data_IF_226078286395
#
_entry.id   IF_226078286395
#
_cell.length_a   1.000
_cell.length_b   1.000
_cell.length_c   1.000
_cell.angle_alpha   90.00
_cell.angle_beta   90.00
_cell.angle_gamma   90.00
#
_symmetry.space_group_name_H-M   'P 1'
#
loop_
_entity.id
_entity.type
_entity.pdbx_description
1 polymer ?
#
# COMPACT_ATOMS: atom_id res chain seq x y z
N UNK A 1 -49.92 23.89 10.90
CA UNK A 1 -49.80 23.38 11.30
C UNK A 1 -48.84 22.20 11.19
N UNK A 2 -47.95 21.89 11.89
CA UNK A 2 -47.62 20.24 12.37
C UNK A 2 -47.45 19.24 11.44
N UNK A 3 -46.54 18.03 11.41
CA UNK A 3 -45.79 18.31 11.95
C UNK A 3 -45.27 16.69 11.98
N UNK A 4 -43.77 16.30 11.84
CA UNK A 4 -43.28 14.74 12.31
C UNK A 4 -43.18 13.80 11.03
N UNK A 5 -41.90 13.07 10.62
CA UNK A 5 -41.15 12.59 11.87
C UNK A 5 -39.71 11.97 10.86
N UNK A 6 -38.59 11.81 11.47
CA UNK A 6 -37.24 11.48 11.28
C UNK A 6 -37.62 9.93 10.65
N UNK A 7 -36.34 9.34 10.04
CA UNK A 7 -35.40 8.49 10.38
C UNK A 7 -34.36 8.75 10.01
N UNK A 8 -33.15 8.30 10.48
CA UNK A 8 -31.80 8.73 10.57
C UNK A 8 -31.49 7.24 10.77
N UNK A 9 -30.36 6.72 10.02
CA UNK A 9 -29.61 5.05 9.57
C UNK A 9 -27.99 5.72 9.36
N UNK A 10 -27.31 5.94 10.34
CA UNK A 10 -25.82 5.90 10.00
C UNK A 10 -25.22 4.51 10.51
N UNK A 11 -23.86 4.67 9.71
CA UNK A 11 -22.86 3.61 10.63
C UNK A 11 -23.00 2.31 9.36
N UNK A 12 -21.62 1.86 9.00
CA UNK A 12 -20.60 1.40 9.56
C UNK A 12 -19.18 1.50 8.24
N UNK A 13 -18.06 1.50 8.78
CA UNK A 13 -16.74 1.33 8.38
C UNK A 13 -16.77 -0.05 8.67
N UNK A 14 -16.01 -0.80 7.30
CA UNK A 14 -15.23 -2.20 7.77
C UNK A 14 -13.91 -2.21 6.92
N UNK A 15 -12.56 -1.68 7.91
CA UNK A 15 -11.44 -2.26 7.56
C UNK A 15 -11.35 -3.42 7.31
N UNK A 16 -11.00 -4.48 6.49
CA UNK A 16 -10.64 -5.89 6.85
C UNK A 16 -9.09 -5.87 6.07
N UNK A 17 -7.83 -5.90 6.98
CA UNK A 17 -7.02 -6.36 6.70
C UNK A 17 -6.56 -7.65 7.11
N UNK A 18 -6.20 -8.86 5.48
CA UNK A 18 -5.91 -10.09 5.79
C UNK A 18 -6.30 -11.31 4.97
N UNK A 19 -4.57 -11.60 4.15
CA UNK A 19 -5.05 -12.81 3.39
C UNK A 19 -5.65 -13.77 3.33
N UNK A 20 -5.88 -14.47 2.05
CA UNK A 20 -6.80 -15.20 1.45
C UNK A 20 -5.57 -15.63 0.18
N UNK A 21 -4.83 -16.97 1.09
CA UNK A 21 -4.51 -17.62 -0.18
C UNK A 21 -4.93 -18.61 -0.72
N UNK A 22 -4.46 -18.71 -2.01
CA UNK A 22 -5.18 -18.94 -3.25
C UNK A 22 -5.71 -20.39 -3.05
N UNK A 23 -6.64 -20.57 -3.65
CA UNK A 23 -7.41 -21.55 -4.52
C UNK A 23 -8.23 -21.66 -6.09
N UNK A 24 -7.47 -20.99 -6.78
CA UNK A 24 -7.98 -21.19 -8.20
C UNK A 24 -8.10 -22.61 -8.76
N UNK A 25 -10.00 -22.52 -8.64
CA UNK A 25 -10.63 -23.69 -9.15
C UNK A 25 -12.43 -23.46 -9.21
N UNK A 26 -12.91 -22.52 -9.33
CA UNK A 26 -14.61 -22.02 -9.52
C UNK A 26 -14.77 -21.51 -10.50
N UNK A 27 -14.41 -20.42 -11.15
CA UNK A 27 -14.37 -19.85 -12.00
C UNK A 27 -15.48 -20.13 -13.49
N UNK A 28 -15.11 -21.53 -13.12
CA UNK A 28 -14.95 -21.96 -14.81
C UNK A 28 -16.25 -22.80 -14.62
N UNK A 29 -17.35 -23.29 -13.41
CA UNK A 29 -18.51 -24.01 -13.28
C UNK A 29 -19.37 -22.87 -13.53
N UNK A 30 -19.45 -20.90 -12.88
CA UNK A 30 -20.24 -20.73 -12.69
C UNK A 30 -20.51 -19.77 -14.55
N UNK A 31 -19.67 -20.06 -15.32
CA UNK A 31 -19.87 -19.40 -16.74
C UNK A 31 -20.73 -20.27 -17.59
N UNK A 32 -20.16 -21.73 -17.27
CA UNK A 32 -21.12 -22.76 -18.33
C UNK A 32 -22.76 -22.92 -17.20
N UNK A 33 -22.63 -22.49 -16.34
CA UNK A 33 -24.29 -22.80 -15.68
C UNK A 33 -25.05 -21.52 -16.54
N UNK A 34 -24.30 -20.05 -16.07
CA UNK A 34 -25.07 -18.67 -16.74
C UNK A 34 -25.35 -18.98 -18.15
N UNK A 35 -24.57 -19.88 -19.30
CA UNK A 35 -25.01 -19.93 -20.69
C UNK A 35 -26.55 -20.83 -21.12
N UNK A 36 -26.67 -21.78 -20.02
CA UNK A 36 -27.63 -22.96 -19.90
C UNK A 36 -28.46 -22.45 -19.95
N UNK A 37 -28.57 -21.66 -18.74
CA UNK A 37 -29.71 -20.60 -18.56
C UNK A 37 -29.94 -19.89 -19.64
N UNK A 38 -29.23 -19.14 -19.99
CA UNK A 38 -29.47 -17.99 -20.82
C UNK A 38 -30.05 -18.65 -22.49
N UNK A 39 -29.84 -20.00 -22.40
CA UNK A 39 -30.47 -20.70 -23.63
C UNK A 39 -31.81 -21.36 -23.67
N UNK A 40 -31.74 -21.55 -21.99
CA UNK A 40 -32.98 -22.20 -21.93
C UNK A 40 -33.96 -21.06 -21.85
N UNK A 41 -34.07 -19.62 -21.49
CA UNK A 41 -34.85 -19.15 -21.39
C UNK A 41 -34.96 -18.39 -22.55
N UNK A 42 -34.31 -18.01 -23.56
CA UNK A 42 -34.74 -18.08 -25.38
C UNK A 42 -35.01 -18.86 -25.93
N UNK A 43 -34.81 -20.08 -25.24
CA UNK A 43 -35.97 -21.20 -26.13
C UNK A 43 -37.55 -21.30 -25.78
N UNK A 44 -37.84 -21.47 -24.37
CA UNK A 44 -38.93 -20.69 -24.04
C UNK A 44 -39.25 -19.98 -24.01
N UNK A 45 -39.31 -18.42 -24.86
CA UNK A 45 -39.46 -17.30 -25.67
C UNK A 45 -39.90 -18.16 -26.59
N UNK A 46 -39.70 -18.74 -27.57
CA UNK A 46 -39.79 -18.69 -28.70
C UNK A 46 -40.91 -19.53 -29.29
N UNK A 47 -41.61 -20.58 -27.82
CA UNK A 47 -42.57 -21.69 -28.46
C UNK A 47 -43.91 -21.29 -28.22
N UNK A 48 -44.80 -19.67 -28.20
CA UNK A 48 -45.66 -19.84 -28.28
C UNK A 48 -46.28 -18.65 -28.46
N UNK A 49 -45.95 -17.85 -29.54
CA UNK A 49 -46.38 -16.40 -29.26
C UNK A 49 -46.96 -15.77 -30.72
N UNK A 50 -48.24 -15.24 -30.63
CA UNK A 50 -49.15 -14.50 -31.45
C UNK A 50 -48.20 -13.44 -32.13
N UNK A 51 -48.41 -13.05 -33.75
CA UNK A 51 -47.83 -12.16 -34.35
C UNK A 51 -48.24 -10.54 -34.28
N UNK A 52 -49.78 -10.31 -33.70
CA UNK A 52 -49.96 -9.09 -32.88
C UNK A 52 -48.88 -8.18 -31.62
N UNK A 53 -48.31 -9.62 -31.18
CA UNK A 53 -47.81 -9.22 -30.11
C UNK A 53 -46.06 -8.90 -30.18
N UNK A 54 -45.57 -9.58 -30.91
CA UNK A 54 -44.20 -9.26 -31.62
C UNK A 54 -43.98 -7.63 -31.49
N UNK A 55 -44.62 -6.77 -32.24
CA UNK A 55 -44.14 -5.70 -32.02
C UNK A 55 -44.65 -5.12 -31.04
N UNK A 56 -45.16 -5.10 -29.98
CA UNK A 56 -45.14 -4.52 -29.03
C UNK A 56 -43.90 -4.80 -28.26
N UNK A 57 -43.87 -5.95 -27.79
CA UNK A 57 -42.17 -6.55 -26.98
C UNK A 57 -41.39 -6.37 -27.72
N UNK A 58 -41.34 -5.95 -29.42
CA UNK A 58 -39.98 -5.46 -29.89
C UNK A 58 -39.69 -4.27 -29.47
N UNK A 59 -40.55 -3.26 -29.12
CA UNK A 59 -39.79 -1.64 -29.18
C UNK A 59 -39.58 -1.87 -27.84
N UNK A 60 -40.20 -2.35 -26.72
CA UNK A 60 -39.55 -2.78 -25.36
C UNK A 60 -38.69 -3.48 -25.13
N UNK A 61 -38.16 -4.49 -26.25
CA UNK A 61 -36.89 -5.08 -25.96
C UNK A 61 -35.86 -3.72 -27.18
N UNK A 62 -36.37 -3.45 -28.13
CA UNK A 62 -35.07 -1.80 -28.52
C UNK A 62 -35.32 -1.32 -27.01
N UNK A 63 -35.98 -0.50 -26.22
CA UNK A 63 -35.47 -0.05 -25.31
C UNK A 63 -34.94 -0.11 -24.45
N UNK A 64 -34.77 -1.66 -23.68
CA UNK A 64 -33.81 -2.04 -23.17
C UNK A 64 -32.62 -2.39 -23.64
N UNK A 65 -32.12 -2.71 -24.60
CA UNK A 65 -31.17 -2.33 -25.63
C UNK A 65 -30.30 -1.99 -25.35
N UNK A 66 -30.71 -0.29 -25.71
CA UNK A 66 -30.40 0.92 -25.72
C UNK A 66 -29.83 1.44 -24.70
N UNK A 67 -31.25 1.66 -23.64
CA UNK A 67 -30.66 1.92 -21.84
C UNK A 67 -29.58 1.22 -21.76
N UNK A 68 -29.19 -0.48 -21.70
CA UNK A 68 -28.05 -1.04 -20.82
C UNK A 68 -27.13 -0.86 -22.08
N UNK A 69 -27.05 -0.12 -23.35
CA UNK A 69 -26.31 0.44 -24.19
C UNK A 69 -25.36 1.29 -23.55
N UNK A 70 -26.28 2.74 -22.90
CA UNK A 70 -25.83 3.44 -22.43
C UNK A 70 -25.78 3.63 -21.09
N UNK A 71 -25.90 2.56 -19.99
CA UNK A 71 -25.32 2.19 -19.02
C UNK A 71 -23.93 1.72 -19.05
N UNK A 72 -23.75 0.84 -20.09
CA UNK A 72 -22.62 0.34 -20.61
C UNK A 72 -21.56 1.54 -20.84
N UNK A 73 -21.63 2.09 -21.71
CA UNK A 73 -20.77 3.50 -22.10
C UNK A 73 -20.60 4.48 -20.87
N UNK A 74 -21.34 4.34 -19.60
CA UNK A 74 -21.00 5.00 -18.65
C UNK A 74 -20.44 4.14 -17.82
N UNK A 75 -20.76 3.19 -17.65
CA UNK A 75 -19.17 2.41 -16.79
C UNK A 75 -17.72 1.78 -17.53
N UNK A 76 -17.97 2.26 -18.52
CA UNK A 76 -16.51 1.41 -19.65
C UNK A 76 -15.82 3.21 -19.47
N UNK A 77 -16.52 4.50 -19.50
CA UNK A 77 -15.64 5.64 -19.84
C UNK A 77 -15.46 6.30 -18.16
N UNK A 78 -15.98 5.44 -16.70
CA UNK A 78 -15.85 5.35 -15.77
C UNK A 78 -14.09 5.00 -15.89
N UNK A 79 -14.77 3.31 -15.75
CA UNK A 79 -13.49 2.55 -16.31
C UNK A 79 -12.17 3.17 -16.75
N UNK A 80 -12.18 3.51 -17.87
CA UNK A 80 -11.55 4.33 -19.03
C UNK A 80 -10.22 4.80 -17.94
N UNK A 81 -11.02 6.12 -17.44
CA UNK A 81 -10.08 6.87 -16.08
C UNK A 81 -10.22 6.19 -14.96
N UNK A 82 -10.13 5.27 -14.44
CA UNK A 82 -9.77 4.41 -13.28
C UNK A 82 -8.51 3.65 -13.45
N UNK A 83 -8.84 3.41 -14.80
CA UNK A 83 -7.33 2.33 -15.22
C UNK A 83 -6.49 3.10 -15.70
N UNK A 84 -6.54 4.37 -16.35
CA UNK A 84 -5.48 5.29 -17.11
C UNK A 84 -4.13 4.94 -16.16
N UNK A 85 -2.78 4.61 -17.07
CA UNK A 85 -1.52 4.50 -16.36
C UNK A 85 -1.40 3.36 -15.79
N UNK A 86 -2.72 2.79 -15.44
CA UNK A 86 -2.46 1.12 -15.07
C UNK A 86 -2.30 0.04 -16.13
N UNK A 87 -3.23 0.02 -17.06
CA UNK A 87 -3.10 -0.99 -18.28
C UNK A 87 -3.60 -0.25 -19.39
N UNK A 88 -3.25 -0.75 -20.66
CA UNK A 88 -3.48 -0.77 -21.97
C UNK A 88 -4.76 -0.99 -21.81
N UNK A 89 -5.82 -0.05 -22.47
CA UNK A 89 -7.16 0.13 -22.29
C UNK A 89 -8.01 0.05 -23.58
N UNK A 90 -6.57 0.25 -24.78
CA UNK A 90 -7.27 0.18 -26.16
C UNK A 90 -8.52 -0.72 -26.73
N UNK A 91 -8.58 -1.41 -26.55
CA UNK A 91 -9.81 -2.80 -26.66
C UNK A 91 -11.13 -1.62 -26.30
N UNK A 92 -11.09 -1.23 -24.63
CA UNK A 92 -11.85 -0.73 -24.03
C UNK A 92 -12.38 0.49 -24.71
N UNK A 93 -11.22 1.11 -25.06
CA UNK A 93 -11.63 2.56 -25.80
C UNK A 93 -12.20 1.90 -27.27
N UNK A 94 -11.75 0.89 -27.87
CA UNK A 94 -12.26 0.66 -29.46
C UNK A 94 -13.84 -0.01 -29.18
N UNK A 95 -14.14 -0.35 -28.21
CA UNK A 95 -15.89 -0.64 -27.87
C UNK A 95 -16.33 0.32 -27.62
N UNK A 96 -16.19 1.38 -26.56
CA UNK A 96 -16.45 2.57 -26.12
C UNK A 96 -17.24 3.61 -27.50
N UNK A 97 -16.00 3.47 -28.54
CA UNK A 97 -16.16 4.62 -29.61
C UNK A 97 -17.12 3.42 -30.47
N UNK A 98 -17.22 2.26 -30.98
CA UNK A 98 -18.28 0.92 -31.27
C UNK A 98 -19.75 1.71 -31.22
N UNK A 99 -19.62 1.15 -29.52
CA UNK A 99 -21.05 1.75 -29.31
C UNK A 99 -21.30 3.30 -29.26
N UNK A 100 -20.57 4.48 -29.28
CA UNK A 100 -21.16 5.33 -29.01
C UNK A 100 -22.19 5.89 -29.74
N UNK A 101 -22.69 5.07 -30.92
CA UNK A 101 -23.85 5.65 -31.56
C UNK A 101 -25.07 4.41 -32.10
N UNK A 102 -25.26 4.12 -30.83
CA UNK A 102 -26.47 2.88 -30.30
C UNK A 102 -27.83 3.28 -30.76
N UNK A 103 -27.93 4.38 -30.36
CA UNK A 103 -29.19 5.14 -30.91
C UNK A 103 -29.98 4.88 -32.35
N UNK A 104 -28.57 4.92 -33.01
CA UNK A 104 -29.32 4.97 -34.74
C UNK A 104 -28.65 3.42 -35.38
N UNK A 105 -28.22 2.32 -34.33
CA UNK A 105 -27.81 1.16 -34.69
C UNK A 105 -28.99 0.15 -34.72
N UNK A 106 -28.52 -0.96 -35.71
CA UNK A 106 -29.85 -2.03 -35.10
C UNK A 106 -30.04 -2.77 -34.27
N UNK A 107 -30.71 -3.13 -33.32
CA UNK A 107 -31.16 -3.33 -32.10
C UNK A 107 -29.95 -4.89 -31.85
N UNK A 108 -29.78 -5.92 -33.26
CA UNK A 108 -28.55 -6.91 -32.61
C UNK A 108 -27.45 -6.46 -32.46
N UNK A 109 -27.06 -5.47 -33.44
CA UNK A 109 -25.77 -4.96 -33.36
C UNK A 109 -25.41 -4.04 -32.14
N UNK A 110 -26.63 -3.34 -31.04
CA UNK A 110 -26.95 -2.87 -30.08
C UNK A 110 -26.26 -3.40 -29.08
N UNK A 111 -26.76 -4.97 -28.61
CA UNK A 111 -26.72 -6.05 -28.03
C UNK A 111 -25.39 -6.62 -28.40
N UNK A 112 -24.81 -6.96 -29.39
CA UNK A 112 -23.61 -7.33 -29.70
C UNK A 112 -22.39 -6.42 -29.08
N UNK A 113 -22.39 -5.10 -29.35
CA UNK A 113 -21.42 -4.19 -29.28
C UNK A 113 -21.06 -3.79 -27.82
N UNK A 114 -22.61 -4.04 -26.74
CA UNK A 114 -23.07 -3.87 -25.44
C UNK A 114 -22.08 -5.01 -24.64
N UNK A 115 -21.97 -6.17 -25.27
CA UNK A 115 -21.53 -7.83 -24.52
C UNK A 115 -20.04 -7.05 -24.70
N UNK A 116 -19.76 -6.61 -25.87
CA UNK A 116 -18.53 -6.65 -26.50
C UNK A 116 -17.83 -5.59 -25.47
N UNK A 117 -18.51 -4.81 -25.54
CA UNK A 117 -17.83 -3.85 -24.67
C UNK A 117 -17.70 -3.51 -22.92
N UNK A 118 -18.92 -4.92 -22.49
CA UNK A 118 -18.80 -5.55 -20.88
C UNK A 118 -17.65 -6.36 -21.06
N UNK A 119 -16.94 -7.12 -21.70
CA UNK A 119 -16.12 -8.06 -21.88
C UNK A 119 -14.37 -6.82 -21.80
N UNK A 120 -14.74 -6.01 -22.23
CA UNK A 120 -13.55 -5.12 -22.16
C UNK A 120 -13.79 -4.11 -21.33
N UNK A 121 -14.38 -3.98 -20.50
CA UNK A 121 -14.74 -3.41 -19.11
C UNK A 121 -14.31 -4.63 -18.60
N UNK A 122 -14.79 -5.47 -18.07
CA UNK A 122 -13.86 -6.91 -17.02
C UNK A 122 -12.53 -7.12 -17.40
N UNK A 123 -11.85 -6.80 -18.62
CA UNK A 123 -10.70 -7.15 -18.95
C UNK A 123 -9.84 -6.13 -18.36
N UNK A 124 -10.28 -5.19 -18.20
CA UNK A 124 -9.34 -3.65 -18.03
C UNK A 124 -9.34 -3.81 -17.01
N UNK A 125 -10.74 -4.22 -15.71
CA UNK A 125 -11.04 -4.19 -14.42
C UNK A 125 -9.92 -5.17 -13.80
N UNK A 126 -9.85 -6.33 -14.47
CA UNK A 126 -8.91 -7.35 -13.96
C UNK A 126 -7.40 -7.21 -14.19
N UNK A 127 -7.25 -6.28 -15.05
CA UNK A 127 -5.85 -5.65 -15.53
C UNK A 127 -5.32 -5.07 -14.58
N UNK A 128 -5.95 -3.49 -13.98
CA UNK A 128 -5.61 -2.69 -13.40
C UNK A 128 -5.83 -3.36 -11.79
N UNK A 129 -6.55 -4.43 -11.23
CA UNK A 129 -6.44 -5.20 -9.98
C UNK A 129 -5.33 -5.62 -10.31
N UNK A 130 -4.93 -6.52 -11.00
CA UNK A 130 -3.30 -6.97 -11.20
C UNK A 130 -2.31 -6.06 -10.70
N UNK A 131 -2.39 -4.60 -11.42
CA UNK A 131 -1.41 -4.01 -11.35
C UNK A 131 -1.30 -3.41 -9.94
N UNK A 132 -2.34 -3.44 -9.50
CA UNK A 132 -2.50 -2.83 -8.09
C UNK A 132 -2.12 -3.84 -7.01
N UNK A 133 -2.27 -4.79 -7.44
CA UNK A 133 -1.65 -5.84 -5.95
C UNK A 133 -0.59 -6.35 -6.35
N UNK A 134 0.36 -6.16 -7.62
CA UNK A 134 2.02 -6.57 -7.88
C UNK A 134 2.33 -5.12 -7.26
N UNK A 135 1.89 -3.89 -7.22
CA UNK A 135 2.19 -2.45 -6.65
C UNK A 135 2.51 -2.79 -4.95
N UNK A 136 0.83 -3.27 -4.35
CA UNK A 136 1.14 -3.94 -3.22
C UNK A 136 1.71 -4.71 -2.87
N UNK A 137 2.49 -5.71 -3.28
CA UNK A 137 3.01 -7.21 -3.15
C UNK A 137 4.65 -6.44 -2.97
N UNK A 138 4.87 -5.41 -3.76
CA UNK A 138 5.97 -4.45 -4.12
C UNK A 138 6.44 -3.45 -3.19
N UNK A 139 5.29 -2.72 -2.51
CA UNK A 139 5.18 -2.02 -1.51
C UNK A 139 5.22 -2.97 -0.18
N UNK A 140 4.87 -3.94 0.72
CA UNK A 140 4.70 -4.59 0.98
C UNK A 140 6.15 -5.43 1.37
N UNK A 141 6.99 -5.68 0.22
CA UNK A 141 8.25 -6.50 0.38
C UNK A 141 9.01 -5.72 0.44
N UNK A 142 9.09 -4.34 0.18
CA UNK A 142 10.14 -3.03 0.33
C UNK A 142 9.76 -2.51 2.37
N UNK A 143 8.62 -2.32 2.69
CA UNK A 143 8.15 -2.32 3.71
C UNK A 143 9.13 -3.52 5.10
N UNK A 144 9.12 -4.97 4.60
CA UNK A 144 9.61 -5.76 4.95
C UNK A 144 11.13 -5.37 5.18
N UNK A 145 11.46 -5.49 3.86
CA UNK A 145 13.14 -5.10 3.94
C UNK A 145 13.52 -3.87 5.12
N UNK A 146 12.76 -2.91 4.56
CA UNK A 146 13.17 -1.24 5.87
C UNK A 146 12.89 -2.01 7.26
N UNK A 147 12.48 -2.73 7.81
CA UNK A 147 11.97 -3.06 9.00
C UNK A 147 13.16 -4.20 9.73
N UNK A 148 13.60 -5.17 8.38
CA UNK A 148 14.82 -6.03 8.85
C UNK A 148 15.99 -4.80 8.95
N UNK A 149 16.25 -3.78 8.06
CA UNK A 149 17.32 -3.37 7.86
C UNK A 149 17.62 -2.63 9.24
N UNK A 150 16.67 -2.04 9.83
CA UNK A 150 15.96 -1.29 11.28
C UNK A 150 16.38 -2.27 12.35
N UNK A 151 15.98 -3.56 12.13
CA UNK A 151 16.27 -4.61 13.43
C UNK A 151 17.50 -4.47 13.37
N UNK A 152 18.34 -4.76 12.19
CA UNK A 152 19.73 -5.45 12.31
C UNK A 152 20.71 -4.05 12.81
N UNK A 153 20.22 -2.80 12.49
CA UNK A 153 20.62 -1.40 13.09
C UNK A 153 20.51 -1.77 14.44
N UNK A 154 19.66 -1.89 15.09
CA UNK A 154 18.78 -2.32 16.21
C UNK A 154 19.65 -2.92 17.32
N UNK A 155 20.64 -3.83 17.01
CA UNK A 155 21.39 -4.77 17.25
C UNK A 155 22.82 -4.07 17.96
N UNK A 156 23.72 -4.45 18.94
CA UNK A 156 25.17 -4.17 19.11
C UNK A 156 25.52 -3.76 18.69
N UNK A 157 26.27 -4.86 17.80
CA UNK A 157 26.73 -5.15 16.36
C UNK A 157 26.32 -4.26 15.14
N UNK A 158 25.12 -4.18 14.94
CA UNK A 158 24.56 -3.49 13.75
C UNK A 158 24.69 -1.83 13.68
N UNK A 159 24.74 -1.29 15.40
CA UNK A 159 24.96 0.07 15.70
C UNK A 159 26.46 0.03 15.78
N UNK A 160 26.80 -0.90 16.56
CA UNK A 160 28.72 -0.63 16.52
C UNK A 160 29.29 -0.33 14.77
N UNK A 161 28.50 -0.93 14.08
CA UNK A 161 28.93 -1.11 12.52
C UNK A 161 29.16 0.56 12.21
N UNK A 162 27.72 0.73 11.75
CA UNK A 162 27.11 2.07 11.43
C UNK A 162 27.63 2.98 12.39
N UNK A 163 27.96 3.16 13.39
CA UNK A 163 29.14 4.33 13.99
C UNK A 163 29.85 4.18 13.79
N UNK A 164 30.83 3.01 13.21
CA UNK A 164 32.15 2.95 12.64
C UNK A 164 32.12 4.02 11.09
N UNK A 165 31.18 3.17 10.14
CA UNK A 165 31.12 4.03 9.04
C UNK A 165 30.57 5.62 8.92
N UNK A 166 29.97 5.96 10.34
CA UNK A 166 29.44 7.57 10.39
C UNK A 166 30.59 8.26 11.22
N UNK A 167 31.13 7.29 11.98
CA UNK A 167 32.83 8.36 12.40
C UNK A 167 33.68 8.70 11.40
N UNK A 168 33.80 7.52 10.30
CA UNK A 168 34.91 7.29 9.16
C UNK A 168 34.36 8.54 8.88
N UNK A 169 32.95 8.42 7.76
CA UNK A 169 32.68 9.58 6.29
C UNK A 169 32.06 10.57 7.39
N UNK A 170 31.75 11.11 8.36
CA UNK A 170 31.26 12.60 8.91
C UNK A 170 32.44 13.15 9.46
N UNK A 171 33.24 12.43 10.44
CA UNK A 171 33.77 13.15 11.31
C UNK A 171 35.47 13.14 10.62
N UNK A 172 36.17 12.37 9.71
CA UNK A 172 37.11 11.53 9.69
C UNK A 172 37.79 10.44 10.85
N UNK A 173 36.94 10.11 11.84
CA UNK A 173 37.68 9.54 12.76
C UNK A 173 37.87 8.10 12.06
N UNK A 174 38.91 7.49 12.49
CA UNK A 174 39.53 6.15 12.08
C UNK A 174 39.46 5.49 13.14
N UNK A 175 39.92 4.08 12.83
CA UNK A 175 39.76 3.36 13.70
C UNK A 175 40.40 3.20 15.20
N UNK A 176 41.49 4.26 14.87
CA UNK A 176 42.20 4.94 16.65
C UNK A 176 40.81 5.50 17.56
N UNK A 177 40.06 6.10 16.62
CA UNK A 177 39.23 6.94 17.49
C UNK A 177 38.11 6.25 17.20
N UNK A 178 37.86 5.52 16.83
CA UNK A 178 36.60 4.65 16.94
C UNK A 178 37.09 3.51 17.98
N UNK A 179 37.88 3.07 18.16
CA UNK A 179 38.88 1.93 19.29
C UNK A 179 38.11 2.66 20.64
N UNK A 180 38.46 4.06 20.83
CA UNK A 180 37.89 4.91 22.08
C UNK A 180 36.49 4.56 22.53
N UNK A 181 35.72 5.06 21.22
CA UNK A 181 34.65 5.16 20.91
C UNK A 181 33.77 3.76 21.18
N UNK A 182 34.32 2.83 20.82
CA UNK A 182 33.62 1.62 21.60
C UNK A 182 33.97 1.10 23.28
N UNK A 183 35.11 1.78 23.20
CA UNK A 183 35.61 1.26 24.56
C UNK A 183 34.38 2.24 25.53
N UNK A 184 34.34 3.31 25.53
CA UNK A 184 32.64 4.18 26.03
C UNK A 184 32.26 4.04 25.89
N UNK A 185 31.30 3.39 24.88
CA UNK A 185 29.52 3.37 24.54
C UNK A 185 29.70 1.91 25.25
N UNK A 186 30.77 0.67 25.05
CA UNK A 186 30.49 -0.70 25.71
C UNK A 186 30.23 0.08 26.82
N UNK A 187 31.15 0.58 27.81
CA UNK A 187 30.93 0.85 29.11
C UNK A 187 29.64 1.81 29.77
N UNK A 188 29.09 2.42 28.70
CA UNK A 188 27.90 3.33 28.74
C UNK A 188 26.53 2.70 28.78
N UNK A 189 26.77 1.36 27.81
CA UNK A 189 25.47 0.73 27.71
C UNK A 189 25.35 -0.59 26.84
N UNK A 190 26.75 -1.04 26.48
CA UNK A 190 26.91 -1.90 26.04
C UNK A 190 26.53 -2.33 24.71
N UNK A 191 26.17 -0.91 24.13
CA UNK A 191 25.47 -1.01 22.72
C UNK A 191 24.47 -0.94 22.46
N UNK A 192 23.48 -0.81 23.99
CA UNK A 192 22.36 -1.38 23.63
C UNK A 192 21.50 0.04 23.78
N UNK A 193 20.77 0.12 22.65
CA UNK A 193 20.17 1.36 22.53
C UNK A 193 18.54 1.34 23.45
N UNK A 194 18.11 0.59 23.77
CA UNK A 194 17.39 0.30 24.71
C UNK A 194 17.61 0.42 26.14
N UNK A 195 19.28 0.84 26.65
CA UNK A 195 19.63 0.93 28.16
C UNK A 195 18.76 2.27 28.67
N UNK A 196 18.76 2.02 29.84
CA UNK A 196 18.43 2.99 30.73
C UNK A 196 18.60 2.86 31.83
N UNK A 197 19.94 4.24 32.32
CA UNK A 197 20.18 3.82 33.83
C UNK A 197 18.94 4.17 34.49
N UNK A 198 19.17 3.25 35.52
CA UNK A 198 17.54 3.49 36.57
C UNK A 198 17.48 4.61 37.62
N UNK A 199 18.88 5.03 37.88
CA UNK A 199 18.96 6.16 39.08
C UNK A 199 18.99 7.63 38.23
N UNK A 200 18.98 7.53 36.97
CA UNK A 200 20.30 9.03 36.83
C UNK A 200 18.40 9.26 35.00
N UNK A 201 18.31 8.49 34.64
CA UNK A 201 17.21 8.21 33.18
C UNK A 201 17.65 8.47 32.72
N UNK A 202 19.17 8.03 32.03
CA UNK A 202 19.89 8.57 31.02
C UNK A 202 19.36 7.37 30.40
N UNK A 203 19.66 7.67 28.84
CA UNK A 203 19.04 6.86 27.69
C UNK A 203 19.86 6.45 26.59
N UNK A 204 19.84 4.87 26.09
CA UNK A 204 20.05 4.86 24.83
C UNK A 204 21.86 4.40 25.05
N UNK A 205 22.29 4.20 23.62
CA UNK A 205 23.77 4.34 23.25
C UNK A 205 24.53 5.09 23.93
N UNK A 206 24.38 6.34 24.03
CA UNK A 206 25.39 7.18 24.44
C UNK A 206 24.83 7.37 25.96
N UNK A 207 24.00 6.67 26.21
CA UNK A 207 23.66 6.94 27.51
C UNK A 207 22.74 9.18 27.82
N UNK A 208 22.08 9.33 27.17
CA UNK A 208 21.82 10.64 26.69
C UNK A 208 21.40 11.01 28.20
N UNK A 209 21.28 12.26 28.63
CA UNK A 209 20.58 12.84 29.89
C UNK A 209 20.29 14.29 29.65
N UNK A 210 18.79 14.60 29.57
CA UNK A 210 17.63 13.42 29.65
C UNK A 210 18.04 13.36 27.65
N UNK A 211 16.91 11.88 27.80
CA UNK A 211 17.55 10.80 26.44
C UNK A 211 16.61 11.82 24.86
N UNK A 212 15.67 12.54 25.56
CA UNK A 212 14.80 13.55 24.29
C UNK A 212 15.47 14.46 24.11
N UNK A 213 16.60 14.98 24.26
CA UNK A 213 18.00 15.38 23.58
C UNK A 213 18.16 15.14 22.22
N UNK A 214 17.98 13.41 22.05
CA UNK A 214 18.04 12.99 20.38
C UNK A 214 17.30 13.61 19.57
N UNK A 215 16.12 13.81 19.99
CA UNK A 215 14.75 13.89 19.36
C UNK A 215 15.65 14.92 18.04
N UNK A 216 16.67 15.93 18.35
CA UNK A 216 17.02 16.68 17.57
C UNK A 216 17.62 16.44 16.34
N UNK A 217 18.04 14.81 16.20
CA UNK A 217 18.03 13.82 15.15
C UNK A 217 17.05 13.58 14.55
N UNK A 218 16.15 13.24 15.41
CA UNK A 218 15.27 12.46 14.54
C UNK A 218 14.09 12.29 16.08
N UNK A 219 12.64 12.11 15.70
CA UNK A 219 11.48 11.71 16.18
C UNK A 219 11.92 10.23 16.79
N UNK A 220 12.15 9.59 16.03
CA UNK A 220 12.44 8.09 16.45
C UNK A 220 13.60 7.60 17.33
N UNK A 221 14.17 8.40 17.96
CA UNK A 221 14.90 8.79 18.58
C UNK A 221 14.85 7.53 19.74
N UNK A 222 14.40 7.12 20.52
CA UNK A 222 13.50 6.11 21.26
C UNK A 222 14.06 4.64 21.17
N UNK A 223 13.84 4.61 19.47
CA UNK A 223 12.98 3.08 19.36
C UNK A 223 14.20 3.11 17.58
N UNK A 224 15.71 4.09 17.46
CA UNK A 224 16.43 3.79 16.40
C UNK A 224 17.79 4.32 16.84
N UNK A 225 18.32 2.94 16.96
CA UNK A 225 20.15 3.05 17.59
C UNK A 225 20.75 3.49 16.26
N UNK A 226 20.12 4.37 15.10
CA UNK A 226 21.17 5.22 14.05
C UNK A 226 21.03 6.73 14.82
N UNK A 227 19.74 6.82 15.04
CA UNK A 227 19.38 8.22 15.49
C UNK A 227 20.16 8.91 16.50
N UNK A 228 20.21 7.80 17.69
CA UNK A 228 20.99 7.65 18.96
C UNK A 228 22.51 7.87 18.57
N UNK A 229 23.03 6.69 17.77
CA UNK A 229 24.50 7.28 17.20
C UNK A 229 24.47 8.14 16.68
N UNK A 230 23.79 8.72 15.85
CA UNK A 230 24.28 10.08 15.22
C UNK A 230 24.28 11.35 16.10
N UNK A 231 23.22 11.46 17.09
CA UNK A 231 23.43 12.22 17.97
C UNK A 231 24.30 12.16 18.92
N UNK A 232 24.48 11.01 19.77
CA UNK A 232 25.95 10.80 20.14
C UNK A 232 27.20 11.00 19.35
N UNK A 233 27.28 10.74 18.44
CA UNK A 233 28.94 11.04 17.78
C UNK A 233 28.87 12.81 17.58
N UNK A 234 27.64 13.31 17.25
CA UNK A 234 27.75 15.09 17.20
C UNK A 234 27.91 15.56 18.46
N UNK A 235 27.50 15.15 19.85
CA UNK A 235 27.86 15.71 21.22
C UNK A 235 29.29 15.64 21.06
N UNK A 236 29.82 14.04 20.94
CA UNK A 236 31.49 13.77 21.25
C UNK A 236 32.10 14.67 21.13
N UNK A 237 31.81 15.21 19.52
CA UNK A 237 32.58 16.00 18.73
C UNK A 237 31.99 17.34 19.12
N UNK A 238 31.04 17.95 19.54
CA UNK A 238 30.68 19.36 20.08
C UNK A 238 31.34 19.60 21.69
N UNK A 239 31.85 18.15 22.39
CA UNK A 239 31.99 18.35 23.82
C UNK A 239 33.46 18.51 23.86
N UNK A 240 33.97 17.17 23.50
CA UNK A 240 35.19 16.59 23.16
C UNK A 240 35.95 16.83 22.40
N UNK A 241 35.59 17.07 20.97
CA UNK A 241 36.21 16.98 19.70
C UNK A 241 36.62 16.05 19.08
N UNK A 242 36.89 14.44 20.09
CA UNK A 242 37.42 13.47 19.44
C UNK A 242 36.69 12.50 20.51
N UNK A 243 36.58 11.39 20.30
CA UNK A 243 36.08 10.28 20.69
C UNK A 243 37.30 9.53 22.15
N UNK A 244 38.60 9.98 21.69
CA UNK A 244 39.66 9.19 22.69
C UNK A 244 39.68 10.24 23.98
N UNK A 245 39.79 11.46 23.03
CA UNK A 245 39.10 12.57 24.51
C UNK A 245 38.17 12.72 25.43
N UNK A 246 36.52 11.97 24.76
CA UNK A 246 35.79 11.48 25.61
C UNK A 246 36.04 10.90 26.50
N UNK A 247 36.77 9.40 25.47
CA UNK A 247 36.86 8.47 26.67
C UNK A 247 38.26 8.97 27.73
N UNK A 248 39.09 9.20 27.50
CA UNK A 248 39.96 9.85 28.74
C UNK A 248 39.54 10.36 29.68
N UNK A 249 38.44 11.48 29.57
CA UNK A 249 37.68 12.51 30.06
C UNK A 249 36.79 11.06 31.36
N UNK A 250 36.31 10.14 30.36
CA UNK A 250 35.20 9.30 31.43
C UNK A 250 36.27 8.35 32.14
N UNK A 251 37.49 8.11 31.81
CA UNK A 251 38.30 7.42 32.89
C UNK A 251 38.85 8.23 33.94
N UNK A 252 38.90 9.67 33.76
CA UNK A 252 39.73 10.60 34.79
C UNK A 252 38.52 10.74 35.88
N UNK A 253 37.29 10.15 35.31
CA UNK A 253 36.22 10.58 36.10
C UNK A 253 35.34 9.59 36.96
N UNK A 254 35.96 8.59 36.69
CA UNK A 254 35.13 7.50 37.26
C UNK A 254 36.23 6.78 37.86
N UNK A 255 36.80 6.93 39.23
CA UNK A 255 37.89 6.92 39.67
C UNK A 255 37.93 4.99 40.16
N UNK A 256 38.52 4.25 39.58
CA UNK A 256 38.33 2.92 39.65
C UNK A 256 39.94 2.59 41.15
#
# INVERSE_FOLDING_TARGET
MRDRKRLLIGAAAVAAVGALVGTGFTVQASVATAESVAMTESLADLGGRDASQLGAYGAIGAAHAKKAAADTLTVANDTLSSVDGKVDAGELKASVASLGDYKTLPIGEVTELTAKAKAAVASARAGAAEFDRKKAEEAAAAAQAAAEAQAALNTPDGARAYAAELAASQYGWGADQFSCLDSLWNKESGWNYQAVNASSGAWGIPQSLPGDKMATVGADWQTNAGTQVAWGLGYIQAAYGTPCAAWSHSQAVDWY
#
